data_IF_043244582309
#
_entry.id   IF_043244582309
#
_cell.length_a   1.000
_cell.length_b   1.000
_cell.length_c   1.000
_cell.angle_alpha   90.00
_cell.angle_beta   90.00
_cell.angle_gamma   90.00
#
_symmetry.space_group_name_H-M   'P 1'
#
loop_
_entity.id
_entity.type
_entity.pdbx_description
1 polymer ?
#
# COMPACT_ATOMS: atom_id res chain seq x y z
N UNK A 1 -10.42 -9.95 71.93
CA UNK A 1 -9.61 -9.77 70.78
C UNK A 1 -8.24 -10.12 71.02
N UNK A 2 -7.50 -10.50 69.53
CA UNK A 2 -6.82 -9.93 68.98
C UNK A 2 -6.46 -10.85 68.02
N UNK A 3 -6.96 -10.22 66.95
CA UNK A 3 -6.20 -10.47 64.99
C UNK A 3 -5.37 -10.41 64.23
N UNK A 4 -4.75 -11.39 64.76
CA UNK A 4 -3.02 -11.50 63.88
C UNK A 4 -3.02 -10.92 62.55
N UNK A 5 -2.69 -9.69 62.36
CA UNK A 5 -2.93 -9.40 60.77
C UNK A 5 -1.64 -10.13 60.34
N UNK A 6 -1.47 -10.93 58.96
CA UNK A 6 -0.28 -10.49 58.24
C UNK A 6 0.17 -9.68 57.59
N UNK A 7 1.27 -9.73 57.43
CA UNK A 7 2.18 -8.30 56.73
C UNK A 7 1.67 -8.11 55.50
N UNK A 8 1.06 -7.28 55.10
CA UNK A 8 0.78 -6.73 53.74
C UNK A 8 1.96 -6.42 52.95
N UNK A 9 2.40 -7.34 52.12
CA UNK A 9 3.77 -7.21 50.78
C UNK A 9 3.33 -5.82 49.98
N UNK A 10 3.83 -4.83 49.90
CA UNK A 10 3.51 -3.75 48.81
C UNK A 10 3.88 -4.50 47.55
N UNK A 11 2.59 -4.94 46.86
CA UNK A 11 3.09 -4.45 45.31
C UNK A 11 3.93 -3.76 44.57
N UNK A 12 4.79 -3.64 44.52
CA UNK A 12 5.69 -2.79 43.76
C UNK A 12 5.08 -2.18 42.58
N UNK A 13 3.91 -0.65 42.56
CA UNK A 13 3.61 -0.42 41.53
C UNK A 13 5.01 0.26 40.18
N UNK A 14 5.27 -0.66 39.23
CA UNK A 14 6.39 -0.23 38.41
C UNK A 14 5.75 1.35 37.64
N UNK A 15 6.31 2.29 38.13
CA UNK A 15 6.36 3.90 37.70
C UNK A 15 7.07 3.59 36.32
N UNK A 16 6.60 3.63 34.97
CA UNK A 16 6.62 3.32 33.82
C UNK A 16 6.79 4.81 33.61
N UNK A 17 8.19 5.48 33.81
CA UNK A 17 8.36 6.75 33.32
C UNK A 17 8.12 6.63 31.54
N UNK A 18 7.60 8.16 31.19
CA UNK A 18 7.34 8.27 29.71
C UNK A 18 8.67 8.05 29.11
N UNK A 19 9.40 7.35 28.72
CA UNK A 19 10.67 7.67 27.94
C UNK A 19 10.70 8.00 26.43
N UNK A 20 10.80 9.16 26.49
CA UNK A 20 10.59 10.12 25.60
C UNK A 20 12.12 9.99 24.07
N UNK A 21 11.69 9.95 23.20
CA UNK A 21 11.85 9.80 21.84
C UNK A 21 11.55 8.32 21.41
N UNK A 22 10.87 8.11 21.80
CA UNK A 22 10.32 6.55 20.41
C UNK A 22 9.57 7.55 19.45
N UNK A 23 9.96 6.89 17.75
CA UNK A 23 9.45 7.19 16.15
C UNK A 23 7.92 7.42 17.04
N UNK A 24 7.33 8.77 16.34
CA UNK A 24 5.66 8.41 16.59
C UNK A 24 4.89 7.24 16.27
N UNK A 25 4.53 6.20 16.75
CA UNK A 25 3.77 5.26 16.63
C UNK A 25 1.87 5.76 16.73
N UNK A 26 1.54 6.72 17.06
CA UNK A 26 0.64 6.76 16.95
C UNK A 26 -0.29 7.24 15.81
N UNK A 27 -1.63 6.46 15.53
CA UNK A 27 -2.08 6.31 14.25
C UNK A 27 -2.40 7.92 14.26
N UNK A 28 -2.48 8.15 12.92
CA UNK A 28 -3.17 9.59 12.36
C UNK A 28 -3.97 8.98 10.90
N UNK A 29 -5.47 10.00 11.13
CA UNK A 29 -6.48 9.57 9.89
C UNK A 29 -5.95 9.29 8.75
N UNK A 30 -4.81 10.24 8.25
CA UNK A 30 -4.15 10.42 6.99
C UNK A 30 -3.20 9.25 7.01
N UNK A 31 -2.64 8.62 7.93
CA UNK A 31 -2.25 7.04 7.44
C UNK A 31 -3.52 6.02 6.77
N UNK A 32 -4.46 6.70 6.39
CA UNK A 32 -5.40 5.39 5.61
C UNK A 32 -5.41 5.93 4.04
N UNK A 33 -5.64 7.53 3.84
CA UNK A 33 -5.55 7.76 2.96
C UNK A 33 -4.09 7.24 2.35
N UNK A 34 -2.92 7.78 2.36
CA UNK A 34 -1.74 7.49 2.66
C UNK A 34 -1.43 5.97 2.11
N UNK A 35 -1.99 4.70 3.33
CA UNK A 35 -1.80 2.92 2.83
C UNK A 35 -2.69 3.16 1.50
N UNK A 36 -3.97 3.74 1.44
CA UNK A 36 -4.67 3.48 -0.21
C UNK A 36 -4.08 3.75 -0.87
N UNK A 37 -3.26 5.05 -1.12
CA UNK A 37 -2.39 5.51 -2.17
C UNK A 37 -0.94 4.50 -2.49
N UNK A 38 -0.16 4.02 -1.10
CA UNK A 38 0.79 3.16 -1.36
C UNK A 38 -0.15 1.89 -1.90
N UNK A 39 -0.61 1.57 -1.86
CA UNK A 39 -1.12 0.06 -2.58
C UNK A 39 -1.62 -0.02 -3.91
N UNK A 40 -1.86 1.49 -4.48
CA UNK A 40 -2.15 1.89 -5.62
C UNK A 40 -0.86 2.22 -6.51
N UNK A 41 0.00 2.63 -6.14
CA UNK A 41 1.66 2.68 -6.77
C UNK A 41 2.12 1.41 -6.51
N UNK A 42 2.69 0.89 -5.44
CA UNK A 42 3.08 -0.75 -5.14
C UNK A 42 2.65 -1.58 -6.79
N UNK A 43 1.39 -1.59 -7.49
CA UNK A 43 1.10 -2.48 -8.91
C UNK A 43 1.58 -1.32 -9.77
N UNK A 44 2.07 -0.12 -9.93
CA UNK A 44 2.73 0.25 -10.97
C UNK A 44 4.40 -0.05 -10.68
N UNK A 45 4.74 -0.07 -9.22
CA UNK A 45 6.08 -0.67 -9.42
C UNK A 45 6.39 -1.93 -9.65
N UNK A 46 5.44 -2.56 -9.21
CA UNK A 46 5.72 -4.71 -10.14
C UNK A 46 5.68 -4.90 -8.53
N UNK A 47 5.51 -3.98 -7.59
CA UNK A 47 5.85 -5.07 -6.01
C UNK A 47 4.07 -5.18 -5.21
N UNK A 48 4.53 -6.15 -4.40
CA UNK A 48 3.00 -6.09 -3.78
C UNK A 48 3.19 -5.36 -2.25
N UNK A 49 1.82 -4.53 -2.32
CA UNK A 49 1.56 -3.86 -0.92
C UNK A 49 1.04 -4.90 0.18
N UNK A 50 2.34 -5.18 0.50
CA UNK A 50 1.97 -6.41 1.96
C UNK A 50 2.34 -5.77 3.19
N UNK A 51 2.43 -6.22 4.32
CA UNK A 51 2.26 -5.58 5.56
C UNK A 51 3.50 -4.89 6.15
N UNK A 52 4.86 -6.20 5.79
CA UNK A 52 5.96 -5.89 6.00
C UNK A 52 6.57 -4.03 5.11
N UNK A 53 6.10 -4.14 3.74
CA UNK A 53 5.98 -3.09 3.18
C UNK A 53 5.38 -1.42 3.40
N UNK A 54 3.83 -1.97 3.91
CA UNK A 54 3.66 -0.46 4.57
C UNK A 54 4.23 -0.71 5.95
N UNK A 55 4.85 -1.28 6.92
CA UNK A 55 5.56 -1.36 7.75
C UNK A 55 6.80 -0.36 7.96
N UNK A 56 7.25 -0.78 6.70
CA UNK A 56 8.43 -0.18 6.28
C UNK A 56 8.35 1.30 5.93
N UNK A 57 6.90 1.71 4.80
CA UNK A 57 7.09 2.52 4.27
C UNK A 57 6.44 4.04 5.73
N UNK A 58 5.80 3.22 6.63
CA UNK A 58 5.62 4.03 8.03
C UNK A 58 6.56 4.12 8.56
N UNK A 59 7.61 3.22 8.42
CA UNK A 59 8.80 2.92 9.12
C UNK A 59 8.69 2.83 10.87
N UNK A 60 7.29 1.71 11.11
CA UNK A 60 6.95 1.39 12.09
C UNK A 60 6.69 -0.44 11.72
N UNK A 61 7.28 -1.40 13.32
CA UNK A 61 7.11 -2.51 12.80
C UNK A 61 5.30 -3.13 12.35
N UNK A 62 5.73 -4.47 11.89
CA UNK A 62 4.29 -4.88 11.19
C UNK A 62 3.40 -5.29 12.45
N UNK A 63 3.78 -5.48 13.79
CA UNK A 63 2.77 -5.57 15.13
C UNK A 63 1.44 -4.36 15.37
N UNK A 64 2.57 -2.99 14.92
CA UNK A 64 2.01 -1.81 14.40
C UNK A 64 1.05 -1.59 13.51
N UNK A 65 1.44 -2.16 12.08
CA UNK A 65 0.43 -1.97 11.26
C UNK A 65 -1.29 -2.95 11.77
N UNK A 66 -0.88 -4.45 12.28
CA UNK A 66 -1.63 -5.11 12.60
C UNK A 66 -2.49 -4.34 13.62
N UNK A 67 -2.05 -3.69 14.82
CA UNK A 67 -2.91 -3.21 15.67
C UNK A 67 -3.54 -1.71 15.29
N UNK A 68 -2.86 -1.10 14.11
CA UNK A 68 -4.11 -0.14 13.61
C UNK A 68 -5.25 -0.83 12.43
N UNK A 69 -4.60 -1.79 11.68
CA UNK A 69 -5.64 -2.45 11.02
C UNK A 69 -6.95 -3.43 12.01
N UNK A 70 -6.66 -3.41 12.95
CA UNK A 70 -7.48 -3.83 14.26
C UNK A 70 -8.25 -2.80 14.72
N UNK A 71 -7.59 -1.59 15.19
CA UNK A 71 -8.10 -0.72 16.00
C UNK A 71 -8.92 0.51 14.72
N UNK A 72 -8.74 0.64 13.38
CA UNK A 72 -9.07 1.72 12.65
C UNK A 72 -9.58 0.84 11.89
N UNK A 73 -10.99 0.63 11.58
CA UNK A 73 -11.60 0.01 10.11
C UNK A 73 -10.99 0.63 9.23
N UNK A 74 -11.04 2.00 9.55
CA UNK A 74 -11.24 3.13 8.08
C UNK A 74 -9.41 2.88 7.25
N UNK A 75 -8.57 2.40 8.17
CA UNK A 75 -7.18 2.04 7.48
C UNK A 75 -7.30 0.70 6.89
N UNK A 76 -7.81 -0.51 7.50
CA UNK A 76 -8.09 -1.38 7.07
C UNK A 76 -8.62 -1.38 6.01
N UNK A 77 -10.08 -0.43 5.60
CA UNK A 77 -10.30 -0.61 4.74
C UNK A 77 -9.91 0.23 3.14
N UNK A 78 -9.24 1.47 3.86
CA UNK A 78 -8.15 1.75 2.84
C UNK A 78 -7.51 1.13 2.26
N UNK A 79 -6.98 0.09 3.12
CA UNK A 79 -5.56 -0.73 2.45
C UNK A 79 -6.77 -1.64 1.20
N UNK A 80 -7.69 -2.42 1.93
CA UNK A 80 -8.76 -3.06 1.05
C UNK A 80 -9.12 -2.70 -0.46
N UNK A 81 -9.12 -1.70 0.05
CA UNK A 81 -9.72 -1.07 -1.68
C UNK A 81 -8.97 -0.41 -2.09
N UNK A 82 -7.48 0.04 -1.69
CA UNK A 82 -6.11 -0.31 -2.85
C UNK A 82 -5.83 -0.85 -3.45
N UNK A 83 -5.73 -2.34 -2.71
CA UNK A 83 -5.01 -3.58 -3.05
C UNK A 83 -6.83 -4.11 -4.35
N UNK A 84 -7.75 -3.86 -4.26
CA UNK A 84 -9.01 -4.13 -4.90
C UNK A 84 -8.76 -3.26 -6.03
N UNK A 85 -8.67 -2.33 -6.38
CA UNK A 85 -8.50 -1.12 -7.42
C UNK A 85 -7.25 -1.77 -7.83
N UNK A 86 -5.90 -2.09 -7.57
CA UNK A 86 -4.44 -2.39 -8.11
C UNK A 86 -5.18 -3.74 -8.63
N UNK A 87 -5.76 -4.63 -7.83
CA UNK A 87 -6.27 -6.29 -9.17
C UNK A 87 -6.60 -5.49 -10.09
N UNK A 88 -8.12 -4.92 -10.05
CA UNK A 88 -9.00 -4.06 -11.53
C UNK A 88 -8.10 -3.88 -12.14
N UNK A 89 -7.10 -3.17 -12.10
CA UNK A 89 -6.23 -2.16 -12.73
C UNK A 89 -5.37 -3.54 -13.93
N UNK A 90 -4.85 -4.69 -13.08
CA UNK A 90 -4.54 -5.73 -14.07
C UNK A 90 -5.31 -6.76 -14.69
N UNK A 91 -6.64 -6.71 -14.57
CA UNK A 91 -7.49 -7.56 -14.91
C UNK A 91 -8.06 -6.93 -16.40
N UNK A 92 -8.46 -4.96 -15.60
CA UNK A 92 -8.75 -4.94 -17.36
C UNK A 92 -7.71 -4.49 -18.28
N UNK A 93 -6.45 -4.99 -17.48
CA UNK A 93 -5.68 -4.47 -18.55
C UNK A 93 -5.42 -6.13 -19.19
N UNK A 94 -5.62 -6.91 -18.71
CA UNK A 94 -5.25 -8.82 -19.46
C UNK A 94 -6.65 -8.42 -19.80
N UNK A 95 -8.36 -8.31 -19.89
CA UNK A 95 -9.22 -8.19 -20.27
C UNK A 95 -9.08 -7.47 -21.97
N UNK A 96 -8.67 -6.44 -21.36
CA UNK A 96 -8.61 -5.63 -23.14
C UNK A 96 -7.66 -6.42 -23.85
N UNK A 97 -6.18 -6.87 -23.47
CA UNK A 97 -5.58 -7.89 -24.10
C UNK A 97 -6.09 -8.94 -24.98
N UNK A 98 -7.16 -9.86 -24.19
CA UNK A 98 -8.02 -10.97 -24.33
C UNK A 98 -9.07 -10.34 -25.67
N UNK A 99 -9.73 -8.85 -25.58
CA UNK A 99 -9.95 -8.61 -26.59
C UNK A 99 -9.11 -8.48 -28.09
N UNK A 100 -7.95 -8.33 -27.85
CA UNK A 100 -7.18 -8.05 -29.06
C UNK A 100 -6.93 -6.32 -29.01
N UNK A 101 -6.76 -5.88 -29.83
CA UNK A 101 -5.96 -4.27 -29.99
C UNK A 101 -6.17 -3.81 -31.84
N UNK A 102 -7.02 -2.97 -32.20
CA UNK A 102 -7.35 -2.78 -33.39
C UNK A 102 -5.78 -1.77 -33.72
N UNK A 103 -5.04 -2.02 -34.62
CA UNK A 103 -4.00 -1.03 -35.03
C UNK A 103 -3.94 -0.79 -36.69
N UNK A 104 -4.08 0.75 -36.90
CA UNK A 104 -3.32 1.06 -38.26
C UNK A 104 -2.14 1.28 -38.39
N UNK A 105 -1.30 0.08 -39.65
CA UNK A 105 -0.17 0.19 -40.23
C UNK A 105 -0.28 1.19 -40.80
N UNK A 106 1.01 2.21 -40.43
CA UNK A 106 1.52 3.42 -41.56
C UNK A 106 2.82 2.69 -42.37
N UNK A 107 2.82 2.56 -43.29
CA UNK A 107 4.19 2.13 -44.47
C UNK A 107 4.14 3.45 -44.83
N UNK A 108 5.48 4.11 -44.59
CA UNK A 108 5.78 5.45 -45.08
C UNK A 108 7.56 4.41 -45.94
N UNK A 109 6.76 4.81 -47.41
CA UNK A 109 8.15 4.63 -48.18
C UNK A 109 9.24 5.70 -48.97
N UNK A 110 10.58 5.54 -49.12
CA UNK A 110 11.73 6.50 -49.27
C UNK A 110 12.54 5.75 -50.63
N UNK A 111 12.68 7.24 -51.29
CA UNK A 111 13.46 6.56 -52.61
C UNK A 111 14.91 7.12 -52.18
N UNK A 112 15.99 6.57 -52.70
CA UNK A 112 17.26 6.43 -53.12
C UNK A 112 17.66 7.44 -52.83
N UNK A 113 17.03 9.29 -53.05
CA UNK A 113 17.47 9.93 -52.42
C UNK A 113 16.93 10.68 -51.31
N UNK A 114 16.12 10.22 -50.53
CA UNK A 114 15.86 10.45 -49.53
C UNK A 114 14.42 10.99 -49.29
N UNK A 115 13.76 11.19 -50.56
CA UNK A 115 12.77 11.53 -50.20
C UNK A 115 11.15 10.51 -50.04
N UNK A 116 10.00 11.32 -49.29
CA UNK A 116 9.26 9.73 -49.40
C UNK A 116 8.52 10.15 -51.00
N UNK A 117 7.98 8.89 -50.87
CA UNK A 117 7.73 8.17 -52.16
C UNK A 117 5.80 8.06 -52.01
N UNK A 118 5.46 7.80 -50.70
CA UNK A 118 4.19 7.31 -50.32
C UNK A 118 4.11 7.06 -49.09
N UNK A 119 2.44 7.20 -49.00
CA UNK A 119 2.09 6.51 -47.40
C UNK A 119 0.98 5.97 -47.63
N UNK A 120 0.98 4.41 -47.28
CA UNK A 120 -0.39 3.19 -47.15
C UNK A 120 -0.54 3.54 -45.86
N UNK A 121 -1.86 3.20 -45.66
CA UNK A 121 -2.34 3.07 -44.51
C UNK A 121 -3.30 1.44 -44.74
N UNK A 122 -2.81 0.55 -43.44
CA UNK A 122 -3.70 -0.68 -43.53
C UNK A 122 -4.05 -0.74 -42.21
N UNK A 123 -5.46 -1.46 -42.22
CA UNK A 123 -6.48 -1.48 -40.86
C UNK A 123 -5.93 -2.98 -40.37
#
# INVERSE_FOLDING_TARGET
MIRTKSPQNPAKMRRTTPNGRGRPTKYKDAYANMAKQLCLLCHSLGEIATVDKLAEFFEVGDATIHRWMNAHVHFREAIKEGRQRASGAVVASLYKRALGYDYTETRITYNSAGKQMGRTETM
#
